data_IF_448814030300
#
_entry.id   IF_448814030300
#
_cell.length_a   1.000
_cell.length_b   1.000
_cell.length_c   1.000
_cell.angle_alpha   90.00
_cell.angle_beta   90.00
_cell.angle_gamma   90.00
#
_symmetry.space_group_name_H-M   'P 1'
#
loop_
_entity.id
_entity.type
_entity.pdbx_description
1 polymer ?
#
# COMPACT_ATOMS: atom_id res chain seq x y z
N UNK A 1 36.68 -96.04 17.25
CA UNK A 1 38.07 -95.09 17.73
C UNK A 1 38.21 -93.63 17.44
N UNK A 2 38.42 -92.56 18.33
CA UNK A 2 37.85 -91.17 18.73
C UNK A 2 36.56 -90.41 18.98
N UNK A 3 36.07 -90.70 20.19
CA UNK A 3 35.33 -89.53 20.85
C UNK A 3 35.69 -88.20 19.90
N UNK A 4 33.98 -87.42 19.97
CA UNK A 4 34.39 -85.90 19.85
C UNK A 4 33.14 -85.52 20.70
N UNK A 5 33.60 -85.26 21.96
CA UNK A 5 32.26 -84.27 22.88
C UNK A 5 32.22 -82.79 22.41
N UNK A 6 30.93 -82.76 21.92
CA UNK A 6 30.44 -81.58 21.62
C UNK A 6 29.54 -80.77 23.27
N UNK A 7 30.13 -79.64 22.70
CA UNK A 7 30.23 -78.54 23.68
C UNK A 7 28.89 -78.01 23.30
N UNK A 8 28.03 -77.70 24.55
CA UNK A 8 26.80 -77.12 25.01
C UNK A 8 27.27 -75.83 24.95
N UNK A 9 26.37 -74.76 23.75
CA UNK A 9 26.50 -73.48 23.72
C UNK A 9 25.05 -72.88 24.88
N UNK A 10 25.42 -71.91 25.54
CA UNK A 10 24.90 -71.37 26.85
C UNK A 10 24.70 -70.46 25.91
N UNK A 11 22.98 -69.94 25.90
CA UNK A 11 22.09 -68.34 25.14
C UNK A 11 22.38 -67.87 26.46
N UNK A 12 22.95 -66.48 26.22
CA UNK A 12 23.08 -65.71 27.35
C UNK A 12 22.05 -64.53 26.35
N UNK A 13 20.60 -64.34 27.90
CA UNK A 13 20.08 -63.23 26.90
C UNK A 13 20.21 -62.15 27.24
N UNK A 14 21.00 -60.82 26.34
CA UNK A 14 21.20 -60.20 26.67
C UNK A 14 19.22 -59.37 27.02
N UNK A 15 18.71 -58.70 27.57
CA UNK A 15 18.17 -57.72 27.80
C UNK A 15 18.26 -56.66 27.60
N UNK A 16 18.38 -55.90 26.28
CA UNK A 16 18.61 -54.61 26.12
C UNK A 16 17.26 -54.01 26.34
N UNK A 17 17.36 -53.04 27.41
CA UNK A 17 16.80 -51.89 27.60
C UNK A 17 16.30 -50.47 26.67
N UNK A 18 15.94 -51.13 26.08
CA UNK A 18 15.45 -49.59 24.76
C UNK A 18 15.22 -48.59 26.30
N UNK A 19 15.70 -47.66 26.70
CA UNK A 19 15.20 -46.52 26.74
C UNK A 19 14.78 -46.23 25.97
N UNK A 20 13.44 -45.68 25.46
CA UNK A 20 12.40 -44.42 24.70
C UNK A 20 12.64 -43.21 25.74
N UNK A 21 13.70 -42.44 25.01
CA UNK A 21 13.58 -41.15 24.61
C UNK A 21 12.60 -40.54 24.17
N UNK A 22 11.25 -40.13 24.96
CA UNK A 22 10.31 -39.59 24.63
C UNK A 22 11.23 -38.30 24.49
N UNK A 23 11.31 -37.99 23.03
CA UNK A 23 11.93 -36.35 22.92
C UNK A 23 9.96 -35.17 23.26
N UNK A 24 10.16 -34.81 24.27
CA UNK A 24 8.86 -33.83 24.54
C UNK A 24 9.51 -32.40 23.60
N UNK A 25 8.57 -32.82 21.88
CA UNK A 25 8.95 -31.46 21.08
C UNK A 25 8.38 -30.55 22.35
N UNK A 26 9.66 -29.68 22.56
CA UNK A 26 8.56 -28.19 23.25
C UNK A 26 8.75 -27.41 21.87
N UNK A 27 7.77 -27.33 20.93
CA UNK A 27 7.78 -26.56 19.90
C UNK A 27 6.95 -25.41 20.83
N UNK A 28 7.45 -23.79 20.46
CA UNK A 28 7.16 -22.89 21.22
C UNK A 28 5.47 -23.17 20.98
N UNK A 29 4.83 -22.99 21.91
CA UNK A 29 3.14 -22.63 21.47
C UNK A 29 3.11 -21.28 20.67
N UNK A 30 2.67 -21.72 19.83
CA UNK A 30 2.34 -20.17 18.81
C UNK A 30 1.28 -19.89 19.23
N UNK A 31 0.82 -19.30 20.42
CA UNK A 31 0.22 -18.50 20.17
C UNK A 31 -0.56 -17.62 19.37
N UNK A 32 -1.55 -18.38 18.79
CA UNK A 32 -2.23 -18.08 17.46
C UNK A 32 -3.35 -16.50 17.69
N UNK A 33 -2.00 -15.38 17.98
CA UNK A 33 -3.26 -14.06 18.33
C UNK A 33 -3.59 -13.76 16.80
N UNK A 34 -5.03 -14.21 16.77
CA UNK A 34 -6.23 -14.56 15.77
C UNK A 34 -6.38 -12.60 15.67
N UNK A 35 -5.60 -12.42 15.09
CA UNK A 35 -6.25 -10.48 14.97
C UNK A 35 -7.02 -10.65 14.34
N UNK A 36 -8.30 -9.82 14.66
CA UNK A 36 -9.63 -9.99 14.48
C UNK A 36 -9.55 -9.04 13.33
N UNK A 37 -10.17 -9.50 12.02
CA UNK A 37 -10.38 -8.80 11.01
C UNK A 37 -11.49 -8.30 10.85
N UNK A 38 -11.42 -6.50 11.10
CA UNK A 38 -12.88 -5.98 11.49
C UNK A 38 -13.21 -4.96 9.94
N UNK A 39 -14.54 -5.15 10.27
CA UNK A 39 -15.12 -3.36 9.01
C UNK A 39 -14.08 -2.95 8.81
N UNK A 40 -14.36 -1.77 7.74
CA UNK A 40 -13.86 -0.66 7.78
C UNK A 40 -15.02 0.55 8.55
N UNK A 41 -14.80 1.58 9.01
CA UNK A 41 -15.50 2.22 9.72
C UNK A 41 -16.62 3.12 8.42
N UNK A 42 -17.54 3.01 8.20
CA UNK A 42 -18.58 3.99 7.58
C UNK A 42 -18.38 5.71 7.40
N UNK A 43 -17.57 6.28 8.62
CA UNK A 43 -17.24 6.93 7.92
C UNK A 43 -15.67 7.32 8.62
N UNK A 44 -14.76 7.98 8.41
CA UNK A 44 -13.94 8.78 9.47
C UNK A 44 -14.44 10.05 10.08
N UNK A 45 -14.33 9.89 11.48
CA UNK A 45 -14.59 11.43 12.03
C UNK A 45 -14.12 12.20 10.82
N UNK A 46 -14.80 13.24 10.24
CA UNK A 46 -14.81 14.31 9.48
C UNK A 46 -14.93 15.26 9.96
N UNK A 47 -13.37 15.73 10.71
CA UNK A 47 -13.42 17.49 10.84
C UNK A 47 -14.30 17.99 9.70
N UNK A 48 -15.56 18.88 9.93
CA UNK A 48 -16.04 19.61 8.59
C UNK A 48 -14.70 20.11 7.59
N UNK A 49 -14.62 19.46 6.71
CA UNK A 49 -13.96 20.05 5.13
C UNK A 49 -14.71 21.01 4.75
N UNK A 50 -13.97 21.86 4.05
CA UNK A 50 -14.38 22.89 3.24
C UNK A 50 -14.63 22.50 2.43
N UNK A 51 -16.19 22.48 1.43
CA UNK A 51 -16.35 22.01 0.06
C UNK A 51 -15.29 22.32 -1.22
N UNK A 52 -14.96 23.75 -0.87
CA UNK A 52 -14.17 24.34 -2.12
C UNK A 52 -12.74 23.61 -2.05
N UNK A 53 -12.14 22.89 -0.59
CA UNK A 53 -11.03 22.55 -0.64
C UNK A 53 -11.16 21.38 -1.32
N UNK A 54 -12.20 20.62 -1.10
CA UNK A 54 -12.44 19.15 -1.75
C UNK A 54 -12.23 19.19 -3.17
N UNK A 55 -12.88 20.67 -3.78
CA UNK A 55 -12.89 20.81 -5.30
C UNK A 55 -11.61 21.49 -5.92
N UNK A 56 -10.71 22.32 -5.26
CA UNK A 56 -9.99 22.62 -5.26
C UNK A 56 -8.89 20.63 -5.66
N UNK A 57 -8.72 20.44 -4.40
CA UNK A 57 -7.84 19.25 -4.56
C UNK A 57 -8.19 18.49 -5.33
N UNK A 58 -9.50 17.99 -6.13
CA UNK A 58 -9.81 17.41 -7.18
C UNK A 58 -9.33 17.95 -8.38
N UNK A 59 -9.41 19.41 -8.65
CA UNK A 59 -8.76 20.04 -9.61
C UNK A 59 -6.97 19.59 -10.06
N UNK A 60 -6.49 19.85 -9.11
CA UNK A 60 -5.14 19.35 -8.53
C UNK A 60 -4.72 18.02 -8.95
N UNK A 61 -5.62 17.13 -8.74
CA UNK A 61 -5.57 15.77 -9.27
C UNK A 61 -5.18 15.56 -10.13
N UNK A 62 -6.09 16.28 -11.26
CA UNK A 62 -6.58 15.67 -12.69
C UNK A 62 -5.99 16.37 -13.27
N UNK A 63 -4.99 17.59 -13.18
CA UNK A 63 -4.56 18.62 -14.07
C UNK A 63 -3.09 18.81 -13.87
N UNK A 64 -2.53 18.02 -15.28
CA UNK A 64 -1.36 17.95 -15.39
C UNK A 64 -0.34 19.35 -14.73
N UNK A 65 -0.85 20.76 -14.73
CA UNK A 65 -0.25 22.27 -14.50
C UNK A 65 0.96 21.20 -13.84
N UNK A 66 0.91 20.66 -12.56
CA UNK A 66 1.54 20.01 -11.59
C UNK A 66 2.97 19.45 -12.17
N UNK A 67 3.23 18.91 -13.03
CA UNK A 67 4.36 18.21 -13.59
C UNK A 67 5.30 19.13 -14.13
N UNK A 68 6.72 19.00 -14.06
CA UNK A 68 7.72 19.66 -14.69
C UNK A 68 7.44 19.86 -16.35
N UNK A 69 6.73 18.90 -16.92
CA UNK A 69 6.46 19.10 -18.63
C UNK A 69 5.19 19.80 -18.54
N UNK A 70 4.22 19.62 -17.98
CA UNK A 70 2.04 19.68 -17.65
C UNK A 70 2.15 18.68 -18.72
N UNK A 71 2.23 17.19 -18.28
CA UNK A 71 2.25 16.03 -19.90
C UNK A 71 1.73 15.05 -18.52
N UNK A 72 1.66 14.91 -16.91
CA UNK A 72 1.60 14.04 -16.15
C UNK A 72 0.55 14.71 -14.77
N UNK A 73 -0.72 13.84 -14.78
CA UNK A 73 -1.26 14.35 -13.00
C UNK A 73 -1.09 13.05 -12.37
N UNK A 74 -1.98 13.55 -11.34
CA UNK A 74 -2.17 12.11 -10.46
C UNK A 74 -2.48 11.11 -10.77
N UNK A 75 -4.07 11.48 -11.24
CA UNK A 75 -5.20 10.58 -12.06
C UNK A 75 -4.51 9.96 -13.12
N UNK A 76 -3.11 10.01 -13.77
CA UNK A 76 -2.29 9.57 -15.04
C UNK A 76 -2.15 7.94 -14.47
N UNK A 77 -1.80 7.97 -12.93
CA UNK A 77 -0.95 6.52 -12.44
C UNK A 77 -2.26 6.35 -11.80
N UNK A 78 -3.25 7.22 -10.77
CA UNK A 78 -3.92 6.58 -10.31
C UNK A 78 -5.35 6.91 -10.99
N UNK A 79 -6.07 6.37 -11.98
CA UNK A 79 -7.27 6.42 -12.49
C UNK A 79 -8.40 5.66 -11.76
N UNK A 80 -9.31 5.91 -11.72
CA UNK A 80 -10.71 5.69 -11.43
C UNK A 80 -11.12 4.44 -11.82
N UNK A 81 -10.96 4.18 -13.41
CA UNK A 81 -11.44 3.35 -13.58
C UNK A 81 -10.36 1.63 -13.17
N UNK A 82 -9.32 1.81 -12.40
CA UNK A 82 -8.41 0.94 -12.43
C UNK A 82 -8.49 0.95 -10.63
N UNK A 83 -9.70 1.71 -9.85
CA UNK A 83 -9.85 1.38 -8.63
C UNK A 83 -8.94 2.49 -8.00
N UNK A 84 -8.52 3.86 -8.76
CA UNK A 84 -7.57 4.91 -8.65
C UNK A 84 -6.20 4.23 -8.06
N UNK A 85 -5.17 3.14 -9.07
CA UNK A 85 -4.28 2.24 -9.53
C UNK A 85 -4.32 3.09 -10.59
N UNK A 86 -2.67 1.92 -11.35
CA UNK A 86 -3.10 2.08 -13.27
C UNK A 86 -2.69 0.92 -13.55
N UNK A 87 -3.27 -0.24 -12.82
CA UNK A 87 -2.98 -1.78 -13.14
C UNK A 87 -1.73 -1.87 -14.23
N UNK A 88 -0.25 -1.66 -13.66
CA UNK A 88 0.44 -2.03 -14.27
C UNK A 88 1.52 -2.15 -13.35
N UNK A 89 2.27 -3.34 -13.43
CA UNK A 89 3.03 -4.13 -12.39
C UNK A 89 4.40 -2.88 -12.46
N UNK A 90 4.83 -1.90 -13.14
CA UNK A 90 5.24 -0.61 -13.02
C UNK A 90 4.90 0.44 -13.55
N UNK A 91 4.91 1.46 -12.86
CA UNK A 91 4.06 2.89 -13.22
C UNK A 91 5.03 3.43 -14.00
N UNK A 92 4.43 4.17 -14.86
CA UNK A 92 4.88 4.69 -16.38
C UNK A 92 4.28 6.10 -15.60
N UNK A 93 5.50 7.02 -15.67
CA UNK A 93 5.49 8.67 -15.47
C UNK A 93 5.36 9.53 -16.42
N UNK A 94 6.58 9.88 -16.63
CA UNK A 94 7.07 10.58 -18.24
C UNK A 94 7.32 9.50 -19.16
N UNK A 95 7.16 10.72 -20.21
CA UNK A 95 7.87 9.66 -21.38
C UNK A 95 6.11 8.78 -21.99
N UNK A 96 5.22 8.63 -21.14
CA UNK A 96 4.01 7.97 -21.39
C UNK A 96 2.83 8.37 -21.64
N UNK A 97 2.47 7.65 -22.72
CA UNK A 97 0.90 8.28 -23.02
C UNK A 97 0.09 6.77 -22.70
N UNK A 98 -1.40 8.02 -22.35
CA UNK A 98 -2.29 7.01 -22.66
C UNK A 98 -2.83 7.03 -20.76
N UNK A 99 -3.61 7.09 -20.22
CA UNK A 99 -4.13 7.05 -18.10
C UNK A 99 -4.23 5.21 -17.76
N UNK A 100 -3.89 5.19 -16.67
CA UNK A 100 -4.26 3.79 -16.23
C UNK A 100 -3.32 2.33 -16.77
N UNK A 101 -4.07 1.61 -16.70
CA UNK A 101 -4.13 0.55 -17.26
C UNK A 101 -3.68 0.65 -19.12
N UNK A 102 -4.06 1.50 -19.78
CA UNK A 102 -3.93 1.53 -20.71
C UNK A 102 -2.36 2.33 -21.25
N UNK A 103 -1.69 2.96 -20.29
CA UNK A 103 -0.27 3.58 -20.29
C UNK A 103 0.86 3.04 -20.96
N UNK A 104 1.54 3.28 -22.22
CA UNK A 104 2.54 2.66 -22.35
C UNK A 104 3.54 4.28 -23.08
N UNK A 105 4.74 3.47 -23.45
CA UNK A 105 5.56 4.06 -24.02
C UNK A 105 5.83 3.94 -25.42
N UNK A 106 5.80 4.98 -25.99
CA UNK A 106 5.42 5.21 -27.66
C UNK A 106 7.09 4.76 -28.08
N UNK A 107 7.85 4.71 -27.13
CA UNK A 107 9.34 4.76 -27.91
C UNK A 107 10.25 3.71 -26.53
N UNK A 108 10.18 2.60 -26.99
CA UNK A 108 10.31 1.69 -26.19
C UNK A 108 12.21 1.85 -25.76
N UNK A 109 13.00 2.47 -26.66
CA UNK A 109 14.13 2.78 -26.25
C UNK A 109 14.65 4.02 -24.60
N UNK A 110 13.56 4.67 -24.31
CA UNK A 110 12.97 5.32 -23.55
C UNK A 110 12.52 5.51 -22.18
N UNK A 111 12.63 3.59 -22.24
CA UNK A 111 11.78 3.21 -20.72
C UNK A 111 12.45 4.09 -19.79
N UNK A 112 11.78 4.75 -18.90
CA UNK A 112 11.85 4.95 -17.48
C UNK A 112 10.92 4.27 -16.52
N UNK A 113 10.63 3.56 -16.27
CA UNK A 113 9.81 3.12 -15.18
C UNK A 113 9.56 3.57 -14.13
N UNK A 114 8.80 4.45 -13.01
CA UNK A 114 9.00 4.13 -11.66
C UNK A 114 9.54 2.45 -11.16
N UNK A 115 10.02 2.59 -10.07
CA UNK A 115 10.13 1.59 -9.60
C UNK A 115 9.55 0.55 -9.08
N UNK A 116 8.14 1.42 -8.58
CA UNK A 116 6.66 0.37 -8.15
C UNK A 116 5.65 0.47 -8.44
N UNK A 117 4.73 -0.26 -8.51
CA UNK A 117 3.33 -0.09 -9.06
C UNK A 117 2.61 0.90 -7.79
N UNK A 118 1.59 1.78 -8.94
CA UNK A 118 0.72 2.61 -8.36
C UNK A 118 0.02 2.06 -7.39
N UNK A 119 0.31 2.03 -6.18
CA UNK A 119 -1.10 1.89 -5.27
C UNK A 119 -2.11 2.48 -5.23
N UNK A 120 -3.27 1.59 -5.10
CA UNK A 120 -4.68 2.42 -4.80
C UNK A 120 -4.52 3.33 -3.85
N UNK A 121 -5.47 4.74 -4.24
CA UNK A 121 -5.87 5.43 -3.39
C UNK A 121 -6.94 5.89 -2.66
N UNK A 122 -7.60 4.15 -2.95
CA UNK A 122 -9.11 4.49 -2.22
C UNK A 122 -8.94 3.93 -0.95
N UNK A 123 -9.45 4.49 0.16
CA UNK A 123 -9.54 4.66 1.87
C UNK A 123 -8.26 5.40 2.19
N UNK A 124 -7.43 5.73 1.71
CA UNK A 124 -6.52 5.97 1.97
C UNK A 124 -7.05 7.52 3.36
N UNK A 125 -8.49 7.82 3.77
CA UNK A 125 -8.90 8.17 4.76
C UNK A 125 -8.68 7.45 6.01
N UNK A 126 -8.36 6.37 5.89
CA UNK A 126 -8.26 5.20 6.90
C UNK A 126 -6.78 4.88 7.23
N UNK A 127 -5.99 5.13 6.30
CA UNK A 127 -4.21 5.18 6.89
C UNK A 127 -4.17 5.79 8.38
N UNK A 128 -3.48 5.32 8.80
CA UNK A 128 -3.09 5.60 10.32
C UNK A 128 -4.06 4.92 11.45
N UNK A 129 -5.29 4.37 10.98
CA UNK A 129 -5.73 3.62 11.69
C UNK A 129 -5.22 2.01 12.54
N UNK A 130 -4.64 2.32 13.85
CA UNK A 130 -3.96 0.63 13.83
C UNK A 130 -5.27 -0.21 14.35
N UNK A 131 -5.18 -1.65 14.64
CA UNK A 131 -5.94 -2.29 15.17
C UNK A 131 -7.13 -2.64 16.06
N UNK A 132 -7.23 -1.58 16.97
CA UNK A 132 -7.65 -1.46 18.34
C UNK A 132 -8.71 -0.06 17.51
N UNK A 133 -8.18 0.48 16.35
CA UNK A 133 -9.33 1.86 16.04
C UNK A 133 -8.87 2.89 16.18
N UNK A 134 -7.83 3.23 16.64
CA UNK A 134 -7.18 4.76 17.12
C UNK A 134 -6.68 4.93 16.12
N UNK A 135 -6.74 6.20 15.62
CA UNK A 135 -6.37 7.08 14.56
C UNK A 135 -5.26 8.18 14.89
N UNK A 136 -4.69 8.09 14.04
CA UNK A 136 -3.34 8.86 13.58
C UNK A 136 -2.93 9.33 12.49
N UNK A 137 -3.74 9.91 11.43
CA UNK A 137 -2.83 9.69 9.82
C UNK A 137 -2.23 11.07 10.24
N UNK A 138 -1.23 11.56 10.92
CA UNK A 138 -0.50 12.18 11.21
C UNK A 138 0.96 11.66 11.08
N UNK A 139 0.62 10.91 11.76
CA UNK A 139 1.54 9.74 11.21
C UNK A 139 1.61 8.47 10.65
N UNK A 140 0.47 8.54 10.14
CA UNK A 140 0.30 6.98 9.15
C UNK A 140 1.50 7.01 7.90
N UNK A 141 1.99 5.78 7.88
CA UNK A 141 2.99 5.58 7.01
C UNK A 141 2.51 5.26 5.38
N UNK A 142 3.40 6.09 4.64
CA UNK A 142 2.95 5.85 3.01
C UNK A 142 4.21 5.32 2.75
N UNK A 143 3.86 5.39 1.14
CA UNK A 143 4.56 4.44 0.47
C UNK A 143 4.87 3.35 0.35
N UNK A 144 5.44 2.29 -0.17
CA UNK A 144 5.90 0.96 -0.17
C UNK A 144 6.92 0.71 1.19
N UNK A 145 7.70 1.51 1.04
CA UNK A 145 9.03 1.86 2.37
C UNK A 145 8.60 2.60 3.06
N UNK A 146 7.21 3.07 3.76
CA UNK A 146 6.95 3.86 4.47
C UNK A 146 8.35 5.44 4.89
N UNK A 147 8.82 6.17 3.83
CA UNK A 147 9.89 7.04 3.72
C UNK A 147 9.40 8.23 4.03
N UNK A 148 8.06 8.28 4.15
CA UNK A 148 6.83 9.55 4.58
C UNK A 148 5.46 9.48 5.30
N UNK A 149 5.43 10.18 6.04
CA UNK A 149 4.19 10.20 7.06
C UNK A 149 3.12 11.27 6.69
N UNK A 150 1.84 11.01 6.45
CA UNK A 150 0.54 11.59 6.60
C UNK A 150 0.27 11.69 5.06
N UNK A 151 -0.30 11.39 4.56
CA UNK A 151 -1.17 11.92 3.45
C UNK A 151 -0.79 13.34 2.87
N UNK A 152 -0.86 14.20 3.11
CA UNK A 152 -0.05 15.74 2.93
C UNK A 152 1.08 16.05 2.58
N UNK A 153 1.96 14.87 3.44
CA UNK A 153 3.43 15.12 2.77
C UNK A 153 3.40 14.36 1.53
N UNK A 154 2.56 12.72 1.57
CA UNK A 154 3.00 12.57 0.70
C UNK A 154 2.26 12.38 -0.98
N UNK A 155 1.47 13.52 -0.86
CA UNK A 155 0.79 13.86 -1.84
C UNK A 155 1.37 14.55 -2.88
N UNK A 156 2.17 15.12 -2.26
CA UNK A 156 3.56 16.50 -3.45
C UNK A 156 4.55 15.67 -3.45
N UNK A 157 5.28 14.54 -3.06
CA UNK A 157 6.64 13.93 -3.35
C UNK A 157 6.63 13.30 -4.71
N UNK A 158 5.24 12.97 -5.74
CA UNK A 158 5.39 12.72 -6.59
C UNK A 158 6.11 13.97 -7.74
N UNK A 159 5.34 14.94 -7.35
CA UNK A 159 6.27 16.37 -7.83
C UNK A 159 7.71 16.98 -7.93
N UNK A 160 8.18 16.21 -6.75
CA UNK A 160 9.95 15.69 -7.05
C UNK A 160 10.26 14.61 -7.67
N UNK A 161 9.56 13.65 -7.83
CA UNK A 161 10.25 12.68 -8.01
C UNK A 161 10.60 12.59 -9.75
N UNK A 162 11.78 12.15 -10.14
CA UNK A 162 11.84 12.38 -11.55
C UNK A 162 11.69 11.80 -12.48
N UNK A 163 11.35 10.30 -12.54
CA UNK A 163 10.52 9.83 -13.50
C UNK A 163 9.16 9.61 -13.10
N UNK A 164 8.21 10.65 -12.13
CA UNK A 164 6.85 10.05 -11.77
C UNK A 164 6.39 11.85 -12.74
N UNK A 165 6.63 12.80 -11.66
CA UNK A 165 6.50 14.10 -12.58
C UNK A 165 7.03 15.09 -12.55
N UNK A 166 8.41 15.33 -11.72
CA UNK A 166 9.00 16.17 -12.16
C UNK A 166 9.89 16.37 -13.46
N UNK A 167 10.12 15.57 -13.80
CA UNK A 167 11.09 15.81 -15.03
C UNK A 167 12.64 16.39 -14.75
N UNK A 168 13.16 16.71 -16.04
CA UNK A 168 14.40 17.39 -16.01
C UNK A 168 13.91 19.41 -16.07
N UNK A 169 12.59 19.51 -16.29
CA UNK A 169 11.94 20.95 -16.11
C UNK A 169 12.76 21.80 -14.68
N UNK A 170 12.58 20.94 -13.66
CA UNK A 170 12.83 21.33 -12.00
C UNK A 170 14.11 20.67 -11.38
N UNK A 171 14.71 20.94 -10.87
CA UNK A 171 15.40 20.13 -9.64
C UNK A 171 14.92 19.86 -8.39
N UNK A 172 15.07 18.68 -8.28
CA UNK A 172 14.22 18.08 -6.74
C UNK A 172 14.15 19.26 -5.67
N UNK A 173 15.02 19.80 -5.29
CA UNK A 173 14.74 21.23 -4.54
C UNK A 173 13.72 21.72 -4.92
N UNK A 174 13.74 22.36 -6.04
CA UNK A 174 12.92 23.67 -6.65
C UNK A 174 11.68 23.33 -7.18
N UNK A 175 11.26 22.15 -7.34
CA UNK A 175 10.18 21.81 -8.32
C UNK A 175 9.06 22.34 -7.61
N UNK A 176 8.63 21.95 -6.06
CA UNK A 176 7.24 22.29 -5.32
C UNK A 176 7.52 24.33 -5.79
N UNK A 177 8.28 24.81 -5.47
CA UNK A 177 8.42 26.16 -5.10
C UNK A 177 7.90 26.59 -6.84
N UNK A 178 8.47 26.10 -7.48
CA UNK A 178 8.35 25.94 -9.27
C UNK A 178 7.23 25.90 -9.59
N UNK A 179 6.16 24.89 -9.05
CA UNK A 179 4.83 24.76 -9.16
C UNK A 179 4.21 25.61 -8.73
N UNK A 180 4.20 25.65 -7.26
CA UNK A 180 3.60 27.01 -6.54
C UNK A 180 3.65 28.62 -7.72
N UNK A 181 4.89 28.83 -8.04
CA UNK A 181 5.13 30.04 -8.51
C UNK A 181 4.18 30.10 -9.89
N UNK A 182 4.29 28.64 -10.79
CA UNK A 182 3.23 28.40 -11.80
C UNK A 182 1.95 28.96 -11.40
N UNK A 183 1.09 28.28 -10.61
CA UNK A 183 0.12 27.94 -9.77
C UNK A 183 -0.08 29.60 -9.00
N UNK A 184 0.63 30.68 -9.30
CA UNK A 184 0.29 32.02 -9.03
C UNK A 184 0.13 32.43 -9.93
N UNK A 185 0.84 32.67 -11.05
CA UNK A 185 0.54 33.49 -12.70
C UNK A 185 -0.75 32.48 -13.29
N UNK A 186 -1.73 31.56 -12.41
CA UNK A 186 -3.04 31.59 -13.16
C UNK A 186 -4.04 32.36 -12.38
N UNK A 187 -5.09 33.32 -13.15
CA UNK A 187 -6.05 33.44 -12.35
C UNK A 187 -6.95 32.59 -11.26
N UNK A 188 -7.16 32.01 -12.41
CA UNK A 188 -8.36 30.63 -12.02
C UNK A 188 -8.03 30.13 -10.63
N UNK A 189 -6.58 29.55 -10.48
CA UNK A 189 -5.84 28.84 -9.43
C UNK A 189 -5.88 30.08 -8.07
N UNK A 190 -5.56 31.10 -8.27
CA UNK A 190 -5.98 32.58 -7.52
C UNK A 190 -6.89 32.31 -6.67
N UNK A 191 -8.32 32.65 -7.42
CA UNK A 191 -9.86 32.35 -7.24
C UNK A 191 -10.34 31.38 -6.14
N UNK A 192 -9.54 30.10 -6.89
CA UNK A 192 -10.07 28.42 -5.92
C UNK A 192 -9.50 28.79 -4.38
N UNK A 193 -7.80 28.80 -4.53
CA UNK A 193 -6.99 28.76 -3.50
C UNK A 193 -7.57 29.68 -2.46
N UNK A 194 -7.93 31.52 -2.66
CA UNK A 194 -9.36 31.99 -2.24
C UNK A 194 -9.81 31.41 -1.31
N UNK A 195 -11.08 30.62 -1.98
CA UNK A 195 -12.56 30.35 -2.17
C UNK A 195 -11.75 29.02 -0.76
N UNK A 196 -10.65 28.43 -1.02
CA UNK A 196 -10.67 27.14 -0.33
C UNK A 196 -9.75 27.41 0.90
N UNK A 197 -9.01 28.40 1.28
CA UNK A 197 -8.30 28.52 2.48
C UNK A 197 -8.45 30.05 3.11
N UNK A 198 -8.94 30.90 2.28
CA UNK A 198 -8.88 32.58 2.50
C UNK A 198 -7.99 33.20 1.99
N UNK A 199 -7.81 34.95 2.07
CA UNK A 199 -6.51 35.46 1.98
C UNK A 199 -6.41 35.33 0.75
N UNK A 200 -5.00 36.61 0.42
CA UNK A 200 -4.63 36.42 -0.80
C UNK A 200 -3.66 36.11 -1.43
N UNK A 201 -2.43 35.46 -0.09
CA UNK A 201 -1.39 34.45 -0.84
C UNK A 201 -1.70 33.04 -0.59
N UNK A 202 -2.88 32.65 -0.35
CA UNK A 202 -3.52 31.25 -0.17
C UNK A 202 -2.76 30.17 -1.47
N UNK A 203 -1.86 30.45 -1.65
CA UNK A 203 -1.35 29.49 -3.28
C UNK A 203 0.59 29.17 -2.64
N UNK A 204 0.21 27.94 -1.89
CA UNK A 204 1.72 27.32 -1.01
C UNK A 204 1.78 26.28 -0.60
N UNK A 205 2.88 25.78 -1.04
CA UNK A 205 3.22 23.80 -1.16
C UNK A 205 2.11 23.19 0.20
N UNK A 206 1.99 23.97 1.38
CA UNK A 206 1.10 23.46 2.12
C UNK A 206 -0.29 23.58 1.80
N UNK A 207 -0.98 24.23 1.48
CA UNK A 207 -2.43 24.61 1.09
C UNK A 207 -2.62 23.66 0.20
N UNK A 208 -1.51 23.82 -0.60
CA UNK A 208 -1.80 22.48 -2.27
C UNK A 208 -1.95 21.01 -1.61
N UNK A 209 -1.02 20.72 -0.97
CA UNK A 209 -0.82 19.24 -0.08
C UNK A 209 -1.50 18.99 0.70
N UNK A 210 -2.62 19.88 1.22
CA UNK A 210 -3.67 19.47 2.05
C UNK A 210 -5.00 19.42 1.25
N UNK A 211 -4.95 20.56 0.22
CA UNK A 211 -6.17 20.02 -1.22
C UNK A 211 -6.19 18.98 -1.66
N UNK A 212 -5.31 18.34 -2.16
CA UNK A 212 -4.90 16.80 -2.66
C UNK A 212 -5.51 15.81 -1.86
N UNK A 213 -5.10 16.08 -0.58
CA UNK A 213 -5.14 15.13 0.28
C UNK A 213 -6.57 14.92 0.86
N UNK A 214 -6.84 15.88 1.11
CA UNK A 214 -8.85 16.68 1.10
C UNK A 214 -9.55 15.70 0.48
N UNK A 215 -9.08 15.92 -1.04
CA UNK A 215 -9.49 14.79 -1.93
C UNK A 215 -9.70 13.47 -1.69
N UNK A 216 -8.43 13.09 -1.76
CA UNK A 216 -7.97 11.71 -1.58
C UNK A 216 -9.04 10.65 -0.14
N UNK A 217 -9.10 11.60 0.79
CA UNK A 217 -9.66 11.09 1.55
C UNK A 217 -11.30 11.43 1.48
N UNK A 218 -11.94 11.58 0.43
CA UNK A 218 -13.18 11.81 0.05
C UNK A 218 -13.56 10.10 -0.90
N UNK A 219 -12.13 9.54 -1.07
CA UNK A 219 -12.13 8.33 -2.11
C UNK A 219 -12.57 6.91 -0.89
N UNK A 220 -13.82 6.83 -0.75
CA UNK A 220 -13.74 5.48 -0.12
C UNK A 220 -14.68 4.58 -0.51
N UNK A 221 -14.16 3.36 -0.33
CA UNK A 221 -15.12 1.80 -0.62
C UNK A 221 -15.14 1.09 0.59
N UNK A 222 -15.57 1.40 1.50
CA UNK A 222 -15.74 0.76 2.95
C UNK A 222 -17.65 -0.24 3.04
N UNK A 223 -17.41 -0.29 1.92
CA UNK A 223 -18.81 -1.23 2.14
C UNK A 223 -18.87 -2.56 1.37
N UNK A 224 -17.86 -3.28 1.26
CA UNK A 224 -17.28 -4.32 0.64
C UNK A 224 -18.66 -5.38 1.29
N UNK A 225 -19.09 -6.83 0.94
CA UNK A 225 -19.54 -7.76 1.02
C UNK A 225 -18.94 -8.25 2.42
N UNK A 226 -17.41 -8.02 2.68
CA UNK A 226 -16.87 -8.42 3.84
C UNK A 226 -17.57 -7.78 4.99
N UNK A 227 -17.72 -5.84 4.69
CA UNK A 227 -17.06 -5.39 5.52
C UNK A 227 -19.02 -5.01 5.75
N UNK A 228 -19.86 -5.29 5.21
CA UNK A 228 -21.37 -5.88 5.44
C UNK A 228 -21.79 -6.96 6.51
N UNK A 229 -21.30 -8.32 6.28
CA UNK A 229 -21.34 -9.10 6.70
C UNK A 229 -20.49 -9.10 7.93
N UNK A 230 -19.85 -8.62 8.18
CA UNK A 230 -18.83 -8.18 9.47
C UNK A 230 -19.59 -7.48 10.49
N UNK A 231 -20.20 -6.67 9.59
CA UNK A 231 -21.44 -5.39 10.20
C UNK A 231 -22.89 -6.32 10.51
N UNK A 232 -22.75 -7.78 10.35
CA UNK A 232 -24.12 -8.56 10.74
C UNK A 232 -25.23 -8.63 9.68
N UNK A 233 -25.07 -8.16 8.43
CA UNK A 233 -25.40 -8.99 7.61
C UNK A 233 -25.00 -10.06 7.33
N UNK A 234 -25.99 -11.45 7.73
CA UNK A 234 -25.05 -12.77 7.36
C UNK A 234 -25.07 -13.23 6.18
N UNK A 235 -26.15 -12.78 4.94
CA UNK A 235 -26.61 -13.41 3.67
C UNK A 235 -25.62 -12.37 2.79
N UNK A 236 -24.19 -11.15 3.12
CA UNK A 236 -23.47 -10.80 2.54
C UNK A 236 -22.39 -10.96 1.84
N UNK A 237 -22.28 -12.52 2.33
CA UNK A 237 -21.37 -13.22 2.17
C UNK A 237 -21.29 -14.37 1.87
N UNK A 238 -20.81 -15.12 0.90
CA UNK A 238 -21.30 -16.63 0.42
C UNK A 238 -20.65 -18.08 1.37
N UNK A 239 -21.18 -19.09 1.43
CA UNK A 239 -20.28 -20.01 2.39
C UNK A 239 -18.90 -20.32 1.58
N UNK A 240 -18.43 -20.27 0.40
CA UNK A 240 -17.13 -19.92 0.29
C UNK A 240 -16.15 -19.09 0.27
N UNK A 241 -16.98 -17.72 0.50
CA UNK A 241 -16.72 -16.49 0.60
C UNK A 241 -15.66 -16.67 1.95
N UNK A 242 -17.16 -17.30 3.23
CA UNK A 242 -16.81 -17.34 4.55
C UNK A 242 -15.80 -17.99 5.04
N UNK A 243 -15.85 -19.19 4.04
CA UNK A 243 -14.63 -20.53 4.07
C UNK A 243 -13.20 -19.88 3.97
N UNK A 244 -13.18 -18.88 2.83
CA UNK A 244 -11.97 -18.22 2.35
C UNK A 244 -11.55 -17.27 3.57
N UNK A 245 -11.98 -16.51 4.16
CA UNK A 245 -11.92 -15.63 5.15
C UNK A 245 -11.65 -16.30 6.27
N UNK A 246 -12.05 -17.69 6.98
CA UNK A 246 -11.26 -18.08 7.50
C UNK A 246 -10.18 -19.03 7.39
N UNK A 247 -9.91 -19.72 6.32
CA UNK A 247 -8.79 -19.99 6.06
C UNK A 247 -7.72 -18.93 6.38
N UNK A 248 -7.97 -17.77 5.56
CA UNK A 248 -7.20 -16.25 5.58
C UNK A 248 -6.76 -16.47 7.06
N UNK A 249 -7.31 -16.41 8.07
CA UNK A 249 -7.14 -15.88 9.12
C UNK A 249 -6.03 -17.54 10.15
N UNK A 250 -6.94 -18.63 9.87
CA UNK A 250 -6.06 -19.89 9.93
C UNK A 250 -4.46 -20.30 8.98
N UNK A 251 -4.42 -20.08 8.55
CA UNK A 251 -3.21 -20.10 7.40
C UNK A 251 -2.02 -18.76 7.69
N UNK A 252 -2.31 -17.58 8.96
CA UNK A 252 -1.29 -16.67 9.07
C UNK A 252 -1.58 -15.71 8.18
N UNK A 253 -2.12 -15.54 7.23
CA UNK A 253 -2.36 -14.47 6.23
C UNK A 253 -2.88 -13.32 7.16
N UNK A 254 -3.65 -13.64 8.14
CA UNK A 254 -4.15 -12.16 8.80
C UNK A 254 -3.02 -11.68 10.21
N UNK A 255 -1.64 -12.34 10.07
CA UNK A 255 -0.78 -11.92 10.88
C UNK A 255 -0.10 -10.63 10.43
N UNK A 256 0.07 -10.49 9.11
CA UNK A 256 0.46 -9.30 8.57
C UNK A 256 -0.65 -8.32 8.04
N UNK A 257 -1.74 -8.95 7.42
CA UNK A 257 -2.91 -8.46 6.46
C UNK A 257 -4.09 -8.81 7.73
N UNK A 258 -4.11 -7.62 8.67
CA UNK A 258 -4.91 -7.51 10.01
C UNK A 258 -5.77 -6.37 10.11
N UNK A 259 -6.48 -6.00 11.19
CA UNK A 259 -7.42 -4.64 11.00
C UNK A 259 -8.56 -4.63 10.10
N UNK A 260 -9.08 -3.39 10.18
CA UNK A 260 -9.96 -2.55 8.89
C UNK A 260 -9.23 -2.84 7.32
N UNK A 261 -8.29 -2.70 7.31
CA UNK A 261 -7.28 -2.01 6.36
C UNK A 261 -6.83 -3.54 5.93
N UNK A 262 -6.90 -4.59 6.33
CA UNK A 262 -5.74 -5.65 5.96
C UNK A 262 -4.44 -4.93 5.91
N UNK A 263 -3.48 -4.17 6.88
CA UNK A 263 -2.62 -4.17 7.28
C UNK A 263 -2.36 -3.79 8.24
N UNK A 264 -1.18 -4.04 8.78
CA UNK A 264 -0.53 -3.99 9.79
C UNK A 264 0.58 -2.83 9.89
N UNK A 265 0.50 -2.10 8.51
CA UNK A 265 1.74 -1.15 8.43
C UNK A 265 2.78 -1.39 8.55
N UNK A 266 3.56 -2.78 9.19
CA UNK A 266 5.20 -2.60 9.63
C UNK A 266 5.72 -2.97 8.20
N UNK A 267 6.97 -3.13 8.49
CA UNK A 267 7.82 -3.08 6.99
C UNK A 267 8.06 -5.05 7.42
N UNK A 268 8.23 -5.88 6.71
CA UNK A 268 8.50 -7.09 6.38
C UNK A 268 9.22 -7.21 5.42
N UNK A 269 10.49 -8.41 5.50
CA UNK A 269 11.25 -8.52 4.15
C UNK A 269 10.67 -10.18 3.86
N UNK A 270 10.08 -9.76 2.36
CA UNK A 270 9.38 -11.16 1.90
C UNK A 270 10.59 -12.07 1.25
N UNK A 271 11.45 -11.56 0.46
CA UNK A 271 12.25 -12.06 -0.16
C UNK A 271 11.62 -12.12 -1.63
N UNK A 272 10.71 -11.71 -2.23
CA UNK A 272 10.21 -11.47 -3.54
C UNK A 272 11.12 -10.98 -4.40
N UNK A 273 11.23 -11.21 -5.57
CA UNK A 273 12.48 -10.93 -6.32
C UNK A 273 12.16 -9.75 -7.14
N UNK A 274 13.01 -8.71 -7.70
CA UNK A 274 12.76 -7.45 -8.44
C UNK A 274 12.05 -8.07 -9.35
N UNK A 275 11.12 -6.98 -9.98
CA UNK A 275 10.76 -6.92 -11.52
C UNK A 275 11.77 -6.95 -12.56
N UNK A 276 11.92 -8.03 -13.62
CA UNK A 276 12.42 -8.12 -14.54
C UNK A 276 12.53 -6.95 -15.49
N UNK A 277 11.90 -5.62 -15.48
CA UNK A 277 12.01 -4.44 -15.92
C UNK A 277 12.86 -3.03 -15.43
N UNK A 278 13.48 -3.71 -13.78
CA UNK A 278 14.18 -2.53 -13.39
C UNK A 278 15.48 -2.51 -13.80
N UNK A 279 16.16 -1.40 -14.00
CA UNK A 279 17.94 -1.56 -14.40
C UNK A 279 18.56 -1.88 -12.98
N UNK A 280 17.29 -1.46 -12.13
CA UNK A 280 18.70 -1.65 -10.64
C UNK A 280 17.53 -2.37 -9.45
N UNK A 281 18.20 -2.72 -8.56
CA UNK A 281 17.42 -3.26 -7.29
C UNK A 281 16.63 -2.44 -6.54
N UNK A 282 15.35 -2.66 -6.26
CA UNK A 282 14.74 -2.53 -5.34
C UNK A 282 15.37 -2.56 -3.88
N UNK A 283 15.82 -2.08 -3.21
CA UNK A 283 16.25 -2.22 -1.91
C UNK A 283 15.32 -2.03 -0.67
N UNK A 284 13.86 -1.34 -1.28
CA UNK A 284 13.33 -1.17 0.09
C UNK A 284 13.64 -0.11 0.94
N UNK A 285 13.20 -0.03 2.25
CA UNK A 285 12.90 0.68 3.14
C UNK A 285 14.39 0.75 3.83
N UNK A 286 15.10 1.60 3.97
CA UNK A 286 16.37 1.88 4.01
C UNK A 286 17.47 0.49 4.12
N UNK A 287 17.35 0.08 2.78
CA UNK A 287 18.00 -0.69 1.80
C UNK A 287 18.30 -1.62 2.46
N UNK A 288 16.78 -2.57 3.49
CA UNK A 288 16.97 -3.46 4.05
C UNK A 288 16.07 -4.82 3.12
N UNK A 289 15.87 -4.27 1.92
CA UNK A 289 14.77 -5.44 1.27
C UNK A 289 13.11 -5.58 1.82
N UNK A 290 12.90 -4.38 3.21
CA UNK A 290 11.52 -4.64 3.85
C UNK A 290 10.86 -3.79 2.94
N UNK A 291 9.61 -4.05 2.98
CA UNK A 291 8.32 -3.32 2.23
C UNK A 291 7.05 -3.17 3.33
N UNK A 292 6.54 -2.02 3.55
CA UNK A 292 5.43 -1.98 3.89
C UNK A 292 4.10 -3.08 3.38
N UNK A 293 3.71 -3.65 4.42
CA UNK A 293 2.25 -4.50 4.29
C UNK A 293 1.53 -3.53 3.26
N UNK A 294 1.03 -3.56 2.24
CA UNK A 294 -0.15 -3.23 1.60
C UNK A 294 -1.48 -3.74 2.20
N UNK A 295 -2.52 -2.92 1.75
CA UNK A 295 -3.66 -2.96 2.15
C UNK A 295 -4.06 -4.06 1.11
N UNK A 296 -4.91 -5.12 1.65
CA UNK A 296 -5.50 -5.89 0.51
C UNK A 296 -7.24 -5.57 0.16
N UNK A 297 -7.65 -4.25 0.54
CA UNK A 297 -8.89 -3.92 0.10
C UNK A 297 -9.06 -3.12 -1.46
N UNK A 298 -9.66 -3.74 -2.23
CA UNK A 298 -10.17 -3.51 -3.64
C UNK A 298 -9.43 -3.93 -4.45
N UNK A 299 -8.55 -5.36 -4.15
CA UNK A 299 -8.05 -5.78 -5.31
C UNK A 299 -8.27 -6.45 -6.33
N UNK A 300 -9.55 -6.32 -6.34
CA UNK A 300 -10.27 -7.09 -7.45
C UNK A 300 -10.39 -6.29 -9.17
N UNK A 301 -9.54 -4.33 -8.34
CA UNK A 301 -10.07 -3.56 -9.20
C UNK A 301 -8.93 -2.75 -9.36
N UNK A 302 -7.78 -3.51 -8.55
CA UNK A 302 -6.39 -2.64 -8.95
C UNK A 302 -5.27 -3.56 -9.20
N UNK A 303 -5.75 -4.33 -9.75
CA UNK A 303 -4.41 -5.67 -10.78
C UNK A 303 -3.78 -5.43 -11.23
N UNK A 304 -2.15 -5.36 -11.36
CA UNK A 304 -2.21 -6.61 -11.93
C UNK A 304 -2.30 -8.18 -11.38
#
# INVERSE_FOLDING_TARGET
MKNHKSPSLALLCFISSCFIFSCKNNDPEVTTVTEELTPLALKVEATTVNPQTIALGKMLFWDPILSGNKDVACATCHHPANGYADNLDLSIGLGGVGLGASRHFLNPRTRVFVKRNSQTILNTAFNGMDINGNYDPANAPMFWDSRVKSLENQSVEPIKTLEEMRGTKFTEITALDSVVARLKNIPEYQLLFKNAFGGTQAITTNNMSIAIATFERTLTANNSPFDRYKRGEKTAMNALEIQGMNAFQTVGCAGCHTGSMFSDYQLHILSVPDNAKLAQSDAGANGTYSFRTASLRNLKVTAP
#
